data_IF_959042476148
#
_entry.id   IF_959042476148
#
_cell.length_a   1.000
_cell.length_b   1.000
_cell.length_c   1.000
_cell.angle_alpha   90.00
_cell.angle_beta   90.00
_cell.angle_gamma   90.00
#
_symmetry.space_group_name_H-M   'P 1'
#
loop_
_entity.id
_entity.type
_entity.pdbx_description
1 polymer ?
#
# COMPACT_ATOMS: atom_id res chain seq x y z
N UNK A 1 -36.67 -8.33 -82.02
CA UNK A 1 -37.18 -9.35 -81.47
C UNK A 1 -36.34 -10.61 -80.80
N UNK A 2 -36.27 -10.61 -78.98
CA UNK A 2 -37.54 -11.08 -77.85
C UNK A 2 -37.16 -10.50 -76.88
N UNK A 3 -38.12 -10.15 -76.12
CA UNK A 3 -38.73 -9.91 -75.01
C UNK A 3 -38.12 -10.97 -74.33
N UNK A 4 -37.50 -10.76 -72.76
CA UNK A 4 -37.23 -11.51 -71.61
C UNK A 4 -37.77 -10.80 -70.23
N UNK A 5 -38.68 -10.46 -69.68
CA UNK A 5 -39.40 -9.86 -68.29
C UNK A 5 -38.84 -10.55 -66.87
N UNK A 6 -37.85 -10.04 -66.41
CA UNK A 6 -37.91 -10.29 -64.85
C UNK A 6 -38.34 -11.51 -64.09
N UNK A 7 -37.37 -11.76 -63.17
CA UNK A 7 -38.48 -11.40 -61.58
C UNK A 7 -37.47 -10.83 -60.66
N UNK A 8 -37.78 -9.80 -59.75
CA UNK A 8 -37.54 -8.65 -58.66
C UNK A 8 -37.62 -10.20 -57.60
N UNK A 9 -36.48 -10.17 -57.04
CA UNK A 9 -36.59 -10.95 -55.24
C UNK A 9 -36.12 -9.33 -54.14
N UNK A 10 -37.08 -9.40 -53.50
CA UNK A 10 -36.64 -8.79 -52.02
C UNK A 10 -35.91 -9.36 -50.97
N UNK A 11 -34.85 -8.61 -50.14
CA UNK A 11 -35.11 -8.76 -48.92
C UNK A 11 -33.77 -8.01 -48.80
N UNK A 12 -33.88 -7.12 -47.36
CA UNK A 12 -32.72 -6.52 -46.93
C UNK A 12 -31.55 -6.58 -45.84
N UNK A 13 -30.86 -5.93 -45.20
CA UNK A 13 -30.33 -5.58 -44.08
C UNK A 13 -29.07 -6.98 -43.85
N UNK A 14 -27.81 -6.37 -44.34
CA UNK A 14 -26.60 -6.50 -43.39
C UNK A 14 -25.40 -5.50 -42.99
N UNK A 15 -26.00 -4.82 -42.02
CA UNK A 15 -25.56 -3.57 -41.70
C UNK A 15 -23.88 -4.02 -40.81
N UNK A 16 -22.89 -4.49 -40.94
CA UNK A 16 -22.05 -4.59 -40.06
C UNK A 16 -21.46 -3.59 -39.23
N UNK A 17 -22.17 -3.89 -37.67
CA UNK A 17 -21.42 -3.64 -37.06
C UNK A 17 -20.60 -4.33 -35.92
N UNK A 18 -19.31 -3.85 -36.39
CA UNK A 18 -18.38 -4.44 -35.27
C UNK A 18 -18.51 -4.18 -33.96
N UNK A 19 -19.39 -5.18 -33.64
CA UNK A 19 -19.03 -5.33 -31.91
C UNK A 19 -17.74 -5.93 -31.79
N UNK A 20 -16.93 -4.71 -31.00
CA UNK A 20 -16.04 -5.44 -30.44
C UNK A 20 -16.09 -5.92 -29.20
N UNK A 21 -15.51 -7.58 -29.15
CA UNK A 21 -15.79 -8.85 -28.48
C UNK A 21 -14.59 -8.17 -27.27
N UNK A 22 -15.19 -7.09 -26.60
CA UNK A 22 -14.74 -6.99 -25.14
C UNK A 22 -14.53 -8.97 -24.38
N UNK A 23 -13.36 -9.55 -24.47
CA UNK A 23 -12.79 -10.42 -23.90
C UNK A 23 -12.80 -9.92 -22.39
N UNK A 24 -13.92 -10.34 -21.91
CA UNK A 24 -14.28 -10.38 -20.18
C UNK A 24 -12.95 -11.15 -19.87
N UNK A 25 -11.56 -11.16 -19.20
CA UNK A 25 -10.98 -11.87 -18.76
C UNK A 25 -11.98 -12.35 -17.56
N UNK A 26 -12.67 -13.59 -17.43
CA UNK A 26 -12.56 -14.43 -16.30
C UNK A 26 -12.02 -14.41 -15.12
N UNK A 27 -11.33 -13.74 -14.64
CA UNK A 27 -10.44 -14.01 -13.29
C UNK A 27 -11.03 -15.31 -12.79
N UNK A 28 -11.06 -16.19 -12.36
CA UNK A 28 -11.04 -17.70 -11.92
C UNK A 28 -10.87 -16.96 -10.48
N UNK A 29 -12.14 -17.04 -9.82
CA UNK A 29 -12.45 -16.81 -8.58
C UNK A 29 -11.96 -18.10 -7.64
N UNK A 30 -10.62 -18.03 -7.20
CA UNK A 30 -9.92 -18.92 -6.26
C UNK A 30 -11.20 -19.65 -5.32
N UNK A 31 -10.97 -21.11 -4.56
CA UNK A 31 -11.92 -21.51 -4.57
C UNK A 31 -12.65 -21.16 -2.96
N UNK A 32 -13.88 -21.09 -3.08
CA UNK A 32 -15.05 -21.21 -2.85
C UNK A 32 -15.35 -21.69 -1.15
N UNK A 33 -15.70 -20.41 -0.51
CA UNK A 33 -15.97 -20.60 1.13
C UNK A 33 -15.00 -20.48 2.57
N UNK A 34 -14.12 -19.46 2.05
CA UNK A 34 -13.57 -19.30 3.48
C UNK A 34 -14.72 -18.69 4.14
N UNK A 35 -14.50 -18.42 5.93
CA UNK A 35 -15.43 -18.18 6.40
C UNK A 35 -16.22 -16.38 6.09
N UNK A 36 -16.84 -15.77 6.80
CA UNK A 36 -17.03 -14.49 6.35
C UNK A 36 -15.85 -13.39 7.18
N UNK A 37 -15.22 -13.53 6.63
CA UNK A 37 -13.50 -12.96 6.71
C UNK A 37 -13.99 -11.17 6.75
N UNK A 38 -13.61 -10.83 7.67
CA UNK A 38 -13.43 -8.96 7.57
C UNK A 38 -12.09 -8.46 6.92
N UNK A 39 -12.22 -7.92 6.48
CA UNK A 39 -10.84 -7.12 5.52
C UNK A 39 -10.86 -5.46 5.74
N UNK A 40 -9.55 -5.29 6.65
CA UNK A 40 -9.26 -3.75 6.94
C UNK A 40 -8.03 -3.94 6.31
N UNK A 41 -7.88 -2.28 6.01
CA UNK A 41 -6.61 -1.80 5.78
C UNK A 41 -5.89 -0.96 6.30
N UNK A 42 -4.36 -0.94 7.12
CA UNK A 42 -3.60 -0.46 7.66
C UNK A 42 -2.86 0.08 6.95
N UNK A 43 -2.42 1.79 7.78
CA UNK A 43 -0.84 1.94 6.80
C UNK A 43 0.46 0.90 7.79
N UNK A 44 1.28 1.07 6.81
CA UNK A 44 2.43 0.05 7.97
C UNK A 44 3.35 0.75 7.73
N UNK A 45 3.70 1.50 9.18
CA UNK A 45 5.20 1.83 9.26
C UNK A 45 6.44 0.96 9.37
N UNK A 46 7.27 1.20 8.39
CA UNK A 46 8.42 0.10 8.65
C UNK A 46 8.94 -0.50 7.02
N UNK A 47 8.15 -0.05 5.70
CA UNK A 47 8.20 -0.22 4.93
C UNK A 47 9.22 0.92 4.27
N UNK A 48 9.68 0.95 4.18
CA UNK A 48 11.01 1.99 3.72
C UNK A 48 12.00 1.74 2.29
N UNK A 49 12.14 0.42 2.48
CA UNK A 49 12.80 -0.08 1.15
C UNK A 49 11.73 -1.26 0.74
N UNK A 50 11.97 -1.81 -0.58
CA UNK A 50 11.25 -3.00 -1.55
C UNK A 50 11.49 -4.32 -0.89
N UNK A 51 12.78 -4.92 -0.21
CA UNK A 51 13.38 -5.89 0.64
C UNK A 51 11.93 -5.91 2.01
N UNK A 52 11.44 -5.14 2.23
CA UNK A 52 10.67 -4.51 3.06
C UNK A 52 9.41 -5.45 3.49
N UNK A 53 8.84 -5.44 2.39
CA UNK A 53 7.74 -6.57 1.77
C UNK A 53 7.78 -7.52 1.96
N UNK A 54 8.71 -8.00 1.60
CA UNK A 54 8.89 -9.57 1.75
C UNK A 54 9.13 -9.67 3.23
N UNK A 55 10.19 -9.26 3.76
CA UNK A 55 10.13 -9.30 5.49
C UNK A 55 8.70 -9.33 6.31
N UNK A 56 7.73 -8.57 5.82
CA UNK A 56 6.53 -8.39 6.57
C UNK A 56 5.55 -9.27 6.29
N UNK A 57 5.81 -9.93 4.86
CA UNK A 57 5.06 -11.20 4.49
C UNK A 57 5.49 -12.15 5.23
N UNK A 58 6.73 -12.34 5.47
CA UNK A 58 7.14 -13.83 5.90
C UNK A 58 6.52 -13.39 7.38
N UNK A 59 6.97 -12.60 7.75
CA UNK A 59 6.36 -12.45 9.35
C UNK A 59 4.63 -12.46 9.93
N UNK A 60 4.17 -11.54 8.52
CA UNK A 60 2.79 -12.15 8.39
C UNK A 60 1.91 -13.53 8.43
N UNK A 61 2.95 -15.01 8.25
CA UNK A 61 2.60 -15.92 8.07
C UNK A 61 2.00 -16.59 9.40
N UNK A 62 2.83 -15.64 10.54
CA UNK A 62 2.47 -16.42 12.00
C UNK A 62 1.45 -16.04 12.89
N UNK A 63 0.98 -14.91 11.92
CA UNK A 63 -0.79 -14.29 12.56
C UNK A 63 -1.71 -15.36 13.08
N UNK A 64 -2.24 -14.98 14.00
CA UNK A 64 -2.91 -15.55 14.70
C UNK A 64 -4.50 -14.70 14.62
N UNK A 65 -5.68 -15.92 14.10
CA UNK A 65 -6.82 -15.61 13.69
C UNK A 65 -6.90 -14.33 12.58
N UNK A 66 -5.80 -13.89 11.64
CA UNK A 66 -5.95 -12.79 10.75
C UNK A 66 -4.80 -13.46 9.91
N UNK A 67 -4.75 -13.13 8.80
CA UNK A 67 -3.72 -13.03 7.79
C UNK A 67 -3.39 -11.85 6.95
N UNK A 68 -2.51 -11.44 5.84
CA UNK A 68 -2.09 -10.57 5.24
C UNK A 68 -2.65 -10.99 3.91
N UNK A 69 -3.65 -10.33 3.58
CA UNK A 69 -4.12 -10.39 1.75
C UNK A 69 -3.19 -9.77 0.65
N UNK A 70 -2.62 -8.06 1.28
CA UNK A 70 -2.00 -7.71 0.02
C UNK A 70 -0.91 -6.45 1.00
N UNK A 71 -0.19 -6.19 0.18
CA UNK A 71 0.61 -5.19 0.41
C UNK A 71 0.93 -4.04 -0.45
N UNK A 72 0.65 -2.96 -0.99
CA UNK A 72 0.66 -1.97 -1.62
C UNK A 72 1.89 -1.03 -0.95
N UNK A 73 3.40 -1.03 -1.54
CA UNK A 73 4.62 -0.26 -1.05
C UNK A 73 4.61 0.86 -1.47
N UNK A 74 3.83 1.58 -2.57
CA UNK A 74 3.40 2.59 -2.76
C UNK A 74 2.82 3.51 -2.23
N UNK A 75 1.59 3.24 -1.54
CA UNK A 75 0.86 3.80 -0.88
C UNK A 75 1.64 3.31 0.69
N UNK A 76 2.43 2.44 1.18
CA UNK A 76 2.38 1.95 2.62
C UNK A 76 1.58 1.00 2.88
N UNK A 77 0.31 0.74 2.30
CA UNK A 77 -0.84 -0.05 3.03
C UNK A 77 -0.57 -1.43 2.99
N UNK A 78 -1.30 -2.03 3.87
CA UNK A 78 -1.63 -3.44 3.99
C UNK A 78 -2.92 -3.89 4.60
N UNK A 79 -3.44 -4.93 3.42
CA UNK A 79 -4.56 -5.18 3.52
C UNK A 79 -4.72 -6.89 4.52
N UNK A 80 -5.39 -6.34 5.43
CA UNK A 80 -5.47 -8.25 6.43
C UNK A 80 -6.82 -8.40 6.80
N UNK A 81 -6.93 -9.68 5.80
CA UNK A 81 -8.49 -10.68 6.61
C UNK A 81 -8.27 -10.80 8.10
N UNK A 82 -9.47 -11.26 8.77
CA UNK A 82 -9.61 -11.72 10.03
C UNK A 82 -10.89 -12.15 10.39
N UNK A 83 -10.82 -13.22 11.11
CA UNK A 83 -12.07 -14.19 11.57
C UNK A 83 -12.76 -13.21 13.03
N UNK A 84 -14.36 -12.79 12.40
CA UNK A 84 -14.58 -11.51 13.44
C UNK A 84 -14.95 -13.07 14.93
N UNK A 85 -15.27 -14.35 14.79
CA UNK A 85 -15.44 -15.15 15.60
C UNK A 85 -14.41 -15.44 16.52
N UNK A 86 -13.14 -15.85 15.84
CA UNK A 86 -11.61 -16.02 16.43
C UNK A 86 -11.54 -15.43 17.97
N UNK A 87 -11.26 -16.25 19.12
CA UNK A 87 -10.90 -15.43 20.18
C UNK A 87 -10.40 -14.61 20.56
N UNK A 88 -9.35 -13.74 19.69
CA UNK A 88 -8.75 -12.79 19.61
C UNK A 88 -9.11 -11.44 19.08
N UNK A 89 -10.37 -11.90 18.41
CA UNK A 89 -11.47 -10.38 17.72
C UNK A 89 -12.94 -10.47 18.15
N UNK A 90 -13.44 -11.47 18.94
CA UNK A 90 -14.47 -11.51 19.27
C UNK A 90 -15.01 -10.54 20.12
N UNK A 91 -16.30 -9.26 19.58
CA UNK A 91 -16.74 -8.61 20.11
C UNK A 91 -15.67 -7.52 20.29
N UNK A 92 -14.92 -7.54 19.31
CA UNK A 92 -13.52 -6.33 19.03
C UNK A 92 -14.46 -4.90 17.91
N UNK A 93 -13.94 -3.68 19.12
CA UNK A 93 -14.42 -2.51 18.23
C UNK A 93 -13.19 -2.43 17.14
N UNK A 94 -13.15 -1.54 16.01
CA UNK A 94 -12.69 -1.21 14.72
C UNK A 94 -11.17 -1.16 15.31
N UNK A 95 -11.35 0.08 16.85
CA UNK A 95 -9.90 0.45 17.14
C UNK A 95 -9.02 -0.42 17.61
N UNK A 96 -9.48 -1.57 18.39
CA UNK A 96 -9.05 -2.82 18.86
C UNK A 96 -8.92 -3.87 17.90
N UNK A 97 -9.50 -3.77 16.57
CA UNK A 97 -8.95 -4.74 15.89
C UNK A 97 -7.71 -4.50 15.17
N UNK A 98 -7.26 -3.26 14.72
CA UNK A 98 -5.87 -2.17 14.76
C UNK A 98 -5.22 -2.80 15.66
N UNK A 99 -5.55 -2.68 16.94
CA UNK A 99 -4.36 -2.58 18.41
C UNK A 99 -3.87 -3.93 18.31
N UNK A 100 -4.83 -5.21 18.07
CA UNK A 100 -4.47 -6.33 18.51
C UNK A 100 -3.27 -6.97 16.97
N UNK A 101 -4.13 -6.27 15.93
CA UNK A 101 -3.19 -6.87 14.50
C UNK A 101 -1.59 -6.40 14.67
N UNK A 102 -1.74 -4.76 15.21
CA UNK A 102 -0.71 -4.02 15.26
C UNK A 102 0.35 -5.17 16.39
N UNK A 103 -0.30 -5.10 17.62
CA UNK A 103 0.76 -6.07 19.06
C UNK A 103 1.26 -7.08 18.51
N UNK A 104 0.73 -8.08 17.58
CA UNK A 104 1.09 -9.37 16.75
C UNK A 104 2.40 -8.59 16.27
N UNK A 105 2.17 -7.76 15.09
CA UNK A 105 3.28 -7.55 14.14
C UNK A 105 4.42 -6.99 14.47
N UNK A 106 4.02 -6.37 15.84
CA UNK A 106 5.21 -5.54 16.37
C UNK A 106 6.11 -6.65 17.75
N UNK A 107 5.48 -7.33 17.84
CA UNK A 107 5.98 -8.51 18.63
C UNK A 107 6.76 -9.57 17.73
N UNK A 108 6.21 -9.84 16.41
CA UNK A 108 6.83 -11.04 15.53
C UNK A 108 7.72 -10.24 15.00
N UNK A 109 7.75 -9.08 14.63
CA UNK A 109 9.08 -8.47 13.86
C UNK A 109 10.25 -7.66 15.32
N UNK A 110 9.93 -7.25 15.95
CA UNK A 110 10.89 -6.78 17.36
C UNK A 110 10.07 -5.20 16.98
N UNK A 111 9.40 -5.42 16.90
CA UNK A 111 9.06 -3.59 16.45
C UNK A 111 9.47 -2.92 15.21
N UNK A 112 10.43 -4.03 14.18
CA UNK A 112 10.59 -2.78 12.74
C UNK A 112 9.28 -2.48 12.09
N UNK A 113 8.26 -3.43 11.65
CA UNK A 113 7.25 -2.88 11.61
C UNK A 113 5.95 -2.44 12.83
N UNK A 114 5.11 -1.48 12.26
CA UNK A 114 3.77 -0.79 13.09
C UNK A 114 2.68 -0.70 12.32
N UNK A 115 1.64 -0.64 12.94
CA UNK A 115 0.03 -0.33 11.60
C UNK A 115 -0.17 1.08 12.52
N UNK A 116 -0.91 1.50 11.37
CA UNK A 116 -1.93 2.56 11.66
C UNK A 116 -2.68 2.81 11.26
N UNK A 117 -3.78 3.71 11.62
CA UNK A 117 -4.97 4.65 10.23
C UNK A 117 -4.65 4.52 9.05
N UNK A 118 -4.69 4.32 7.85
CA UNK A 118 -4.67 5.20 6.51
C UNK A 118 -5.18 6.81 6.25
N UNK A 119 -3.76 7.65 6.30
CA UNK A 119 -4.18 8.80 6.12
C UNK A 119 -5.69 9.33 5.93
N UNK A 120 -5.84 10.36 5.91
CA UNK A 120 -7.08 10.59 5.38
C UNK A 120 -6.89 11.67 3.79
N UNK A 121 -5.78 12.50 3.79
CA UNK A 121 -5.58 12.87 2.79
C UNK A 121 -5.28 10.99 1.27
N UNK A 122 -5.80 11.95 0.10
CA UNK A 122 -5.18 11.24 -1.17
C UNK A 122 -3.79 11.39 -1.49
N UNK A 123 -3.18 10.65 -2.10
CA UNK A 123 -1.71 10.56 -2.32
C UNK A 123 -1.44 11.72 -3.28
N UNK A 124 -2.46 12.16 -4.07
CA UNK A 124 -1.98 13.64 -4.97
C UNK A 124 -2.31 14.78 -4.32
N UNK A 125 -2.19 15.01 -3.07
CA UNK A 125 -2.50 15.65 -2.58
C UNK A 125 -1.19 16.12 -1.76
N UNK A 126 -0.47 14.73 -1.66
CA UNK A 126 1.29 14.71 -1.01
C UNK A 126 1.87 15.73 -1.62
N UNK A 127 2.95 16.40 -0.88
CA UNK A 127 4.01 16.90 -1.14
C UNK A 127 5.26 15.93 -0.87
N UNK A 128 6.06 15.54 -1.89
CA UNK A 128 7.41 14.84 -2.24
C UNK A 128 8.44 15.82 -1.68
N UNK A 129 9.21 15.31 -0.63
CA UNK A 129 10.42 15.72 -0.53
C UNK A 129 11.64 15.05 -0.16
N UNK A 130 12.63 15.40 -0.91
CA UNK A 130 13.71 14.31 -0.60
C UNK A 130 14.97 15.11 -0.31
N UNK A 131 15.63 13.84 0.61
CA UNK A 131 16.97 14.29 1.08
C UNK A 131 17.96 13.56 0.52
N UNK A 132 19.07 14.41 0.26
CA UNK A 132 20.30 13.12 0.18
C UNK A 132 20.95 13.39 1.70
N UNK A 133 21.24 12.04 2.11
CA UNK A 133 21.82 12.09 3.89
C UNK A 133 23.04 11.02 3.30
N UNK A 134 24.06 11.73 4.14
CA UNK A 134 25.49 11.06 4.38
C UNK A 134 25.52 9.75 5.24
N UNK A 135 26.41 8.85 4.88
CA UNK A 135 26.48 7.41 5.75
C UNK A 135 25.07 6.68 6.00
N UNK A 136 24.24 6.75 4.59
CA UNK A 136 23.39 6.61 4.43
C UNK A 136 23.32 4.75 3.70
N UNK A 137 24.55 4.23 4.45
CA UNK A 137 25.22 3.06 4.01
C UNK A 137 24.70 1.44 4.43
N UNK A 138 23.59 1.26 5.21
CA UNK A 138 23.64 -0.07 5.18
C UNK A 138 21.87 -0.33 5.64
N UNK A 139 20.96 -1.47 5.90
CA UNK A 139 20.03 -1.65 6.25
C UNK A 139 19.20 -0.34 7.54
N UNK A 140 20.33 -1.12 8.48
CA UNK A 140 20.58 0.03 9.58
C UNK A 140 20.10 1.64 9.55
N UNK A 141 21.13 2.16 9.03
CA UNK A 141 20.82 3.47 8.77
C UNK A 141 20.13 4.28 8.38
N UNK A 142 19.39 3.14 7.24
CA UNK A 142 18.20 3.89 6.27
C UNK A 142 17.00 3.95 7.46
N UNK A 143 16.96 2.85 8.21
CA UNK A 143 15.68 2.33 9.12
C UNK A 143 15.70 3.39 10.14
N UNK A 144 16.76 4.28 10.53
CA UNK A 144 17.28 5.07 11.57
C UNK A 144 16.89 6.29 10.82
N UNK A 145 17.23 6.49 9.89
CA UNK A 145 16.65 7.79 9.09
C UNK A 145 15.53 7.77 9.12
N UNK A 146 15.18 7.25 8.42
CA UNK A 146 13.26 6.66 7.66
C UNK A 146 12.53 6.61 9.51
N UNK A 147 12.92 6.42 10.52
CA UNK A 147 12.25 6.66 12.28
C UNK A 147 12.62 8.06 12.58
N UNK A 148 13.54 8.85 12.01
CA UNK A 148 13.68 9.70 12.10
C UNK A 148 12.19 11.20 11.70
N UNK A 149 11.93 10.76 11.00
CA UNK A 149 10.88 11.26 9.67
C UNK A 149 9.33 10.33 10.09
N UNK A 150 9.49 9.27 9.71
CA UNK A 150 8.10 8.55 9.88
C UNK A 150 7.10 8.95 10.96
N UNK A 151 7.49 9.09 12.29
CA UNK A 151 6.81 9.33 13.21
C UNK A 151 6.26 11.15 13.81
N UNK A 152 6.61 11.90 12.31
CA UNK A 152 6.06 13.34 12.47
C UNK A 152 4.29 13.30 12.30
N UNK A 153 3.54 14.09 12.76
CA UNK A 153 2.17 13.97 12.28
C UNK A 153 2.54 14.64 11.29
N UNK A 154 1.49 14.99 9.90
CA UNK A 154 1.70 15.09 8.86
C UNK A 154 2.72 14.04 7.59
N UNK A 155 3.62 13.67 8.48
CA UNK A 155 4.13 12.30 7.15
C UNK A 155 3.48 11.13 6.95
N UNK A 156 2.85 11.02 5.88
CA UNK A 156 2.17 10.44 5.43
C UNK A 156 3.04 8.88 5.00
N UNK A 157 4.09 9.07 4.22
CA UNK A 157 4.86 8.16 3.87
C UNK A 157 5.82 8.52 4.11
N UNK A 158 7.14 7.26 4.14
CA UNK A 158 8.62 7.90 3.88
C UNK A 158 9.10 6.41 3.75
N UNK A 159 10.15 6.64 2.33
CA UNK A 159 10.99 6.11 2.12
C UNK A 159 12.63 6.18 2.30
N UNK A 160 13.19 5.40 2.64
CA UNK A 160 14.83 5.66 2.93
C UNK A 160 15.64 4.55 2.29
N UNK A 161 16.57 4.79 1.37
CA UNK A 161 17.03 3.72 0.48
C UNK A 161 18.87 3.84 0.76
N UNK A 162 19.73 3.33 1.27
CA UNK A 162 21.25 3.04 1.24
C UNK A 162 21.72 2.95 0.02
N UNK A 163 20.71 2.23 -1.01
CA UNK A 163 21.26 2.19 -2.45
C UNK A 163 21.33 3.46 -2.92
N UNK A 164 20.71 4.66 -3.02
CA UNK A 164 20.40 5.41 -3.52
C UNK A 164 20.98 6.64 -2.83
N UNK A 165 21.13 6.61 -1.07
CA UNK A 165 21.92 7.21 -0.33
C UNK A 165 21.01 8.50 -0.14
N UNK A 166 19.28 8.32 -0.12
CA UNK A 166 18.13 8.72 -0.45
C UNK A 166 16.97 8.93 0.69
N UNK A 167 16.39 9.84 1.67
CA UNK A 167 15.49 9.87 2.38
C UNK A 167 14.29 10.23 1.33
N UNK A 168 13.60 9.54 1.11
CA UNK A 168 12.01 10.11 0.38
C UNK A 168 10.96 10.76 1.43
N UNK A 169 10.12 11.70 1.27
CA UNK A 169 8.93 11.65 2.49
C UNK A 169 8.04 12.59 1.36
N UNK A 170 6.78 11.47 1.64
CA UNK A 170 5.65 12.14 1.18
C UNK A 170 4.56 12.80 2.41
N UNK A 171 4.11 13.84 2.14
CA UNK A 171 3.65 14.98 3.82
C UNK A 171 3.02 15.49 3.30
N UNK A 172 1.57 15.35 4.34
CA UNK A 172 0.69 16.74 4.54
C UNK A 172 1.27 18.35 4.71
N UNK A 173 1.13 18.88 3.69
CA UNK A 173 2.01 20.38 3.77
C UNK A 173 1.12 21.19 4.52
N UNK A 174 -0.12 20.71 4.64
CA UNK A 174 -0.97 21.66 6.33
C UNK A 174 -0.37 21.40 7.42
N UNK A 175 0.49 20.36 7.54
CA UNK A 175 0.56 20.21 8.90
C UNK A 175 2.33 19.75 8.85
N UNK A 176 2.94 19.59 8.26
CA UNK A 176 4.36 19.92 8.32
C UNK A 176 5.19 20.26 6.75
N UNK A 177 6.22 20.22 7.00
CA UNK A 177 6.89 20.95 5.68
C UNK A 177 8.78 20.43 5.92
N UNK A 178 9.54 20.79 4.96
CA UNK A 178 10.56 20.42 4.71
C UNK A 178 11.75 21.11 6.08
N UNK A 179 11.48 22.28 6.65
CA UNK A 179 12.18 22.61 7.84
C UNK A 179 11.84 21.44 8.92
N UNK A 180 10.79 21.00 9.30
CA UNK A 180 10.27 20.63 10.10
C UNK A 180 11.19 18.90 10.14
N UNK A 181 11.40 18.12 8.70
CA UNK A 181 11.68 17.03 8.60
C UNK A 181 13.56 17.04 8.98
N UNK A 182 14.28 18.19 8.08
CA UNK A 182 15.53 18.70 8.39
C UNK A 182 15.67 18.56 9.92
N UNK A 183 15.14 19.59 10.37
CA UNK A 183 15.68 19.45 12.14
C UNK A 183 15.10 18.13 12.85
N UNK A 184 14.34 17.21 12.35
CA UNK A 184 14.11 15.61 13.14
C UNK A 184 15.33 14.95 12.46
N UNK A 185 16.27 15.22 11.07
CA UNK A 185 16.77 14.42 10.67
C UNK A 185 17.78 15.29 11.57
N UNK A 186 18.62 16.42 12.26
CA UNK A 186 19.43 16.64 12.33
C UNK A 186 19.70 16.36 14.42
N UNK A 187 18.22 17.01 14.84
CA UNK A 187 17.99 16.06 16.00
C UNK A 187 18.47 14.38 16.22
N UNK A 188 18.62 13.95 14.88
CA UNK A 188 18.84 12.25 15.15
C UNK A 188 20.46 12.26 14.75
N UNK A 189 20.93 13.80 14.77
CA UNK A 189 23.05 13.62 14.21
C UNK A 189 22.85 12.76 13.01
N UNK A 190 22.09 13.02 12.26
CA UNK A 190 21.92 12.29 10.68
C UNK A 190 21.69 13.99 9.69
N UNK A 191 23.63 13.86 8.97
CA UNK A 191 23.82 14.63 7.96
C UNK A 191 23.26 14.79 6.41
N UNK A 192 22.50 16.37 6.20
CA UNK A 192 22.49 16.16 4.97
C UNK A 192 23.20 17.13 4.01
N UNK A 193 23.15 15.97 2.87
CA UNK A 193 24.53 16.81 1.61
C UNK A 193 24.11 18.09 1.47
N UNK A 194 22.64 18.20 0.95
CA UNK A 194 22.03 19.19 0.52
C UNK A 194 20.87 20.29 1.10
N UNK A 195 21.05 21.07 2.49
CA UNK A 195 20.42 21.54 3.05
C UNK A 195 19.10 21.98 3.22
#
# INVERSE_FOLDING_TARGET
MTVFQLPQIHHPACLGMLAFLGVVLFVPAGPELAAAESIVQYRVNGLFQPDRQEALTTAAQALEGCHLTGVDYDTALASFAYDPDHQLFKNAKPEQVLQRINDQIRRLTNGCFTLSLPGKLPPEKLVEIRFEIEGLDCLGCSFGAYRAVAGIDGVERATASFHEGRLTAWIDPAKTNREALAAALTKKEITILHP
#
